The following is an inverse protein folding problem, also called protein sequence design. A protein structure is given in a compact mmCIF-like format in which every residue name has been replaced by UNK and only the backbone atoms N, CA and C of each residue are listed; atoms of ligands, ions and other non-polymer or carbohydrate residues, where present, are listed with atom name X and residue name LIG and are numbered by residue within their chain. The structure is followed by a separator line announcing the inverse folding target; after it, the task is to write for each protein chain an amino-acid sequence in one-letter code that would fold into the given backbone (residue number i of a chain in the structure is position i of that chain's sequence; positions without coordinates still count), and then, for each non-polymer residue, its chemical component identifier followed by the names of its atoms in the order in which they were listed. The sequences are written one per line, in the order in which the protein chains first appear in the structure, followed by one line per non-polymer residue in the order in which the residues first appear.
data_IF_686482993001
#
_entry.id   IF_686482993001
#
_cell.length_a   1.000
_cell.length_b   1.000
_cell.length_c   1.000
_cell.angle_alpha   90.00
_cell.angle_beta   90.00
_cell.angle_gamma   90.00
#
_symmetry.space_group_name_H-M   'P 1'
#
loop_
_entity.id
_entity.type
_entity.pdbx_description
1 polymer ?
#
# COMPACT_ATOMS: atom_id res chain seq x y z
N UNK A 1 -25.91 38.82 -26.21
CA UNK A 1 -26.74 37.97 -26.81
C UNK A 1 -25.65 36.54 -25.77
N UNK A 2 -26.16 36.27 -24.78
CA UNK A 2 -26.57 35.30 -23.80
C UNK A 2 -26.05 34.36 -24.34
N UNK A 3 -25.09 33.81 -25.05
CA UNK A 3 -24.56 32.06 -25.08
C UNK A 3 -24.62 31.63 -23.44
N UNK A 4 -26.07 31.20 -22.74
CA UNK A 4 -25.86 30.03 -21.91
C UNK A 4 -24.88 28.75 -22.61
N UNK A 5 -23.29 28.68 -21.59
CA UNK A 5 -22.75 27.75 -21.36
C UNK A 5 -24.01 26.46 -20.40
N UNK A 6 -24.69 25.72 -20.49
CA UNK A 6 -25.48 24.68 -19.88
C UNK A 6 -24.03 24.26 -19.15
N UNK A 7 -24.01 24.05 -18.13
CA UNK A 7 -23.30 23.08 -17.44
C UNK A 7 -23.71 21.87 -17.80
N UNK A 8 -23.24 20.62 -18.57
CA UNK A 8 -23.52 19.69 -19.31
C UNK A 8 -23.06 18.64 -17.87
N UNK A 9 -24.24 18.58 -16.82
CA UNK A 9 -24.17 17.66 -16.24
C UNK A 9 -23.93 16.56 -16.50
N UNK A 10 -23.59 15.47 -16.53
CA UNK A 10 -24.11 14.43 -17.28
C UNK A 10 -24.96 13.27 -16.55
N UNK A 11 -26.29 13.49 -16.18
CA UNK A 11 -27.11 12.05 -15.30
C UNK A 11 -26.57 10.91 -16.10
N UNK A 12 -26.13 10.42 -14.89
CA UNK A 12 -25.21 9.24 -15.77
C UNK A 12 -26.16 7.79 -14.81
N UNK A 13 -27.73 7.81 -15.06
CA UNK A 13 -28.44 7.32 -13.58
C UNK A 13 -28.16 5.59 -13.82
N UNK A 14 -27.37 5.06 -14.86
CA UNK A 14 -28.15 3.34 -14.78
C UNK A 14 -26.62 2.43 -14.20
N UNK A 15 -25.24 3.69 -14.03
CA UNK A 15 -23.94 2.68 -13.91
C UNK A 15 -23.78 3.47 -12.28
N UNK A 16 -24.27 3.86 -11.95
CA UNK A 16 -23.55 4.29 -10.45
C UNK A 16 -23.53 3.67 -9.16
N UNK A 17 -24.45 2.37 -9.25
CA UNK A 17 -24.45 1.42 -8.37
C UNK A 17 -23.32 0.37 -8.81
N UNK A 18 -22.76 0.52 -9.74
CA UNK A 18 -21.15 -0.52 -10.32
C UNK A 18 -20.46 0.33 -9.66
N UNK A 19 -20.11 1.48 -10.04
CA UNK A 19 -19.12 2.75 -9.49
C UNK A 19 -19.13 2.67 -7.68
N UNK A 20 -20.15 2.85 -7.10
CA UNK A 20 -19.89 2.46 -5.80
C UNK A 20 -19.39 1.01 -5.50
N UNK A 21 -19.70 -0.08 -5.92
CA UNK A 21 -19.32 -1.16 -6.06
C UNK A 21 -17.88 -1.22 -6.20
N UNK A 22 -17.29 -0.50 -7.22
CA UNK A 22 -15.96 -0.57 -7.56
C UNK A 22 -15.23 0.37 -6.77
N UNK A 23 -15.62 1.31 -6.16
CA UNK A 23 -14.85 1.93 -5.09
C UNK A 23 -15.11 1.14 -3.67
N UNK A 24 -16.13 1.04 -3.51
CA UNK A 24 -16.03 -0.01 -1.85
C UNK A 24 -14.93 -1.25 -2.21
N UNK A 25 -14.50 -1.86 -3.28
CA UNK A 25 -13.76 -2.92 -3.81
C UNK A 25 -12.22 -2.25 -3.46
N UNK A 26 -11.97 -1.38 -3.78
CA UNK A 26 -10.64 -0.65 -3.88
C UNK A 26 -10.61 -0.12 -2.21
N UNK A 27 -11.47 0.34 -1.16
CA UNK A 27 -11.38 0.61 -0.50
C UNK A 27 -11.16 -0.34 0.70
N UNK A 28 -11.65 -1.47 0.47
CA UNK A 28 -12.03 -3.02 1.06
C UNK A 28 -10.46 -3.23 0.91
N UNK A 29 -9.83 -3.61 -0.39
CA UNK A 29 -8.52 -3.83 -0.51
C UNK A 29 -7.78 -3.17 -0.11
N UNK A 30 -7.65 -2.17 -0.35
CA UNK A 30 -6.12 -1.28 0.07
C UNK A 30 -6.82 -1.19 1.85
N UNK A 31 -7.76 -0.95 2.92
CA UNK A 31 -7.84 -0.79 3.72
C UNK A 31 -7.41 -2.36 4.50
N UNK A 32 -7.88 -3.54 3.93
CA UNK A 32 -7.82 -4.83 4.59
C UNK A 32 -6.54 -4.94 4.37
N UNK A 33 -5.53 -4.30 3.66
CA UNK A 33 -4.23 -4.85 3.28
C UNK A 33 -3.44 -4.25 3.63
N UNK A 34 -3.61 -3.10 4.55
CA UNK A 34 -2.67 -2.20 4.99
C UNK A 34 -3.62 -2.38 7.24
N UNK A 35 -4.42 -2.92 6.86
CA UNK A 35 -5.35 -2.74 8.56
C UNK A 35 -4.72 -4.77 9.15
N UNK A 36 -5.08 -5.14 7.90
CA UNK A 36 -4.46 -6.69 8.64
C UNK A 36 -3.29 -7.30 9.40
N UNK A 37 -1.92 -6.57 8.55
CA UNK A 37 -0.57 -6.78 9.14
C UNK A 37 -0.39 -5.73 10.29
N UNK A 38 -0.85 -4.92 10.34
CA UNK A 38 -0.95 -3.64 11.28
C UNK A 38 -1.52 -3.97 12.67
N UNK A 39 -2.59 -4.81 12.41
CA UNK A 39 -3.27 -5.45 13.82
C UNK A 39 -2.67 -6.40 14.07
N UNK A 40 -2.82 -7.26 13.36
CA UNK A 40 -1.40 -8.83 13.61
C UNK A 40 -0.52 -8.50 14.34
N UNK A 41 0.08 -7.80 13.56
CA UNK A 41 1.54 -7.19 14.37
C UNK A 41 1.43 -6.71 15.78
N UNK A 42 0.05 -6.00 15.57
CA UNK A 42 0.05 -4.93 17.13
C UNK A 42 -0.49 -6.13 18.22
N UNK A 43 -1.46 -7.08 17.98
CA UNK A 43 -1.90 -7.85 18.97
C UNK A 43 -1.11 -9.06 18.98
N UNK A 44 -0.07 -9.55 18.16
CA UNK A 44 0.98 -9.92 18.56
C UNK A 44 2.09 -9.74 19.36
N UNK A 45 2.16 -8.50 18.91
CA UNK A 45 3.30 -7.56 19.92
C UNK A 45 2.86 -7.36 21.42
N UNK A 46 1.42 -6.99 21.68
CA UNK A 46 1.03 -7.24 22.85
C UNK A 46 0.92 -8.62 23.47
N UNK A 47 0.82 -9.19 22.73
CA UNK A 47 0.21 -11.17 23.34
C UNK A 47 1.92 -10.97 24.09
N UNK A 48 3.10 -10.99 23.13
CA UNK A 48 4.48 -11.43 24.17
C UNK A 48 4.46 -10.35 25.29
N UNK A 49 4.22 -8.97 24.65
CA UNK A 49 4.37 -7.92 25.99
C UNK A 49 3.93 -8.12 27.01
N UNK A 50 2.63 -9.24 27.48
CA UNK A 50 2.07 -9.31 27.89
C UNK A 50 2.86 -10.88 29.12
N UNK A 51 3.47 -11.82 28.45
CA UNK A 51 4.27 -12.60 28.75
C UNK A 51 5.46 -12.37 29.38
N UNK A 52 5.91 -11.41 28.50
CA UNK A 52 7.11 -11.11 29.42
C UNK A 52 6.97 -9.60 30.30
N UNK A 53 6.09 -9.36 30.98
CA UNK A 53 5.85 -8.41 31.64
C UNK A 53 6.32 -6.71 31.32
N UNK A 54 6.81 -6.54 30.63
CA UNK A 54 7.42 -5.44 29.92
C UNK A 54 6.39 -4.17 29.48
N UNK A 55 6.40 -3.13 29.50
CA UNK A 55 5.98 -1.61 29.01
C UNK A 55 5.60 -2.65 27.40
N UNK A 56 4.95 -1.23 27.14
CA UNK A 56 4.75 -1.38 25.04
C UNK A 56 5.47 -1.15 24.51
N UNK A 57 7.08 -1.51 24.16
CA UNK A 57 8.41 -1.66 23.44
C UNK A 57 8.21 -2.52 22.73
N UNK A 58 7.54 -3.84 23.08
CA UNK A 58 8.18 -4.66 21.83
C UNK A 58 7.38 -4.72 20.55
N UNK A 59 6.11 -3.96 20.69
CA UNK A 59 5.05 -3.38 20.03
C UNK A 59 6.06 -2.58 18.40
N UNK A 60 6.42 -1.63 19.18
CA UNK A 60 7.35 -0.60 18.40
C UNK A 60 8.66 -1.20 17.87
N UNK A 61 9.32 -2.21 18.52
CA UNK A 61 10.35 -2.72 18.08
C UNK A 61 10.34 -3.73 17.19
N UNK A 62 9.25 -4.42 17.27
CA UNK A 62 8.50 -5.36 16.32
C UNK A 62 8.07 -4.95 14.49
N UNK A 63 7.96 -3.61 14.83
CA UNK A 63 6.96 -2.43 13.79
C UNK A 63 8.31 -2.19 13.38
N UNK A 64 9.62 -1.72 13.91
CA UNK A 64 10.84 -1.20 13.69
C UNK A 64 11.22 -2.19 12.78
N UNK A 65 11.18 -3.72 13.19
CA UNK A 65 12.36 -4.44 12.99
C UNK A 65 11.46 -4.71 10.99
N UNK A 66 9.84 -4.97 11.02
CA UNK A 66 8.98 -4.98 10.10
C UNK A 66 9.68 -3.94 8.67
N UNK A 67 9.83 -2.84 9.44
CA UNK A 67 9.71 -1.89 8.43
C UNK A 67 11.51 -1.86 8.19
N UNK A 68 12.43 -2.12 8.84
CA UNK A 68 13.80 -1.93 8.12
C UNK A 68 14.22 -3.32 7.48
N UNK A 69 13.47 -4.42 7.38
CA UNK A 69 13.53 -5.92 6.98
C UNK A 69 12.76 -5.14 5.48
N UNK A 70 11.69 -4.83 5.33
CA UNK A 70 10.90 -3.93 4.51
C UNK A 70 11.84 -2.86 3.49
N UNK A 71 12.59 -2.13 4.18
CA UNK A 71 13.74 -1.41 3.66
C UNK A 71 14.65 -1.78 2.63
N UNK A 72 15.33 -2.86 3.46
CA UNK A 72 16.41 -3.61 3.38
C UNK A 72 15.73 -4.24 1.97
N UNK A 73 14.85 -5.16 1.73
CA UNK A 73 14.57 -6.00 0.82
C UNK A 73 14.00 -4.93 -0.38
N UNK A 74 13.34 -3.71 -0.72
CA UNK A 74 13.44 -2.57 -1.78
C UNK A 74 14.73 -2.05 -1.93
N UNK A 75 15.83 -2.21 -1.17
CA UNK A 75 17.35 -1.52 -1.60
C UNK A 75 17.66 -2.67 -2.32
N UNK A 76 17.55 -3.93 -2.26
CA UNK A 76 18.43 -5.32 -2.90
C UNK A 76 17.89 -5.51 -3.95
N UNK A 77 16.31 -5.34 -4.21
CA UNK A 77 15.81 -5.43 -5.52
C UNK A 77 16.27 -4.31 -6.41
N UNK A 78 16.22 -3.22 -5.93
CA UNK A 78 16.55 -1.35 -6.65
C UNK A 78 17.75 -1.83 -7.33
N UNK A 79 19.34 -2.45 -6.49
CA UNK A 79 20.15 -2.59 -7.21
C UNK A 79 20.26 -3.62 -8.10
N UNK A 80 19.51 -5.03 -8.11
CA UNK A 80 19.11 -5.57 -8.87
C UNK A 80 19.00 -5.47 -10.12
N UNK A 81 17.68 -4.44 -10.09
CA UNK A 81 16.91 -3.98 -11.49
C UNK A 81 18.14 -3.07 -11.82
N UNK A 82 18.72 -1.99 -11.24
CA UNK A 82 19.27 -1.72 -11.99
C UNK A 82 20.47 -2.15 -12.64
N UNK A 83 20.85 -3.23 -12.26
CA UNK A 83 22.18 -3.85 -12.78
C UNK A 83 21.38 -4.70 -14.37
N UNK A 84 20.22 -5.15 -14.51
CA UNK A 84 19.25 -5.86 -15.27
C UNK A 84 19.34 -4.02 -16.64
N UNK A 85 18.91 -3.45 -16.29
CA UNK A 85 18.94 -1.99 -16.91
C UNK A 85 20.58 -1.87 -17.44
N UNK A 86 21.28 -1.63 -16.64
CA UNK A 86 22.29 -1.35 -17.43
C UNK A 86 22.89 -2.82 -18.64
N UNK A 87 22.58 -3.61 -18.61
CA UNK A 87 22.55 -4.76 -19.07
C UNK A 87 21.85 -5.01 -21.01
N UNK A 88 20.28 -4.48 -20.50
CA UNK A 88 20.22 -3.98 -21.50
C UNK A 88 20.14 -3.08 -22.75
N UNK A 89 20.94 -1.74 -21.49
CA UNK A 89 21.39 -0.75 -23.09
C UNK A 89 22.41 -1.15 -23.16
N UNK A 90 23.42 -2.06 -22.40
CA UNK A 90 24.42 -2.59 -23.66
C UNK A 90 24.65 -3.18 -24.95
N UNK A 91 23.87 -4.04 -25.12
CA UNK A 91 23.14 -5.03 -25.79
C UNK A 91 22.62 -4.36 -26.73
N UNK A 92 22.02 -3.10 -26.99
CA UNK A 92 21.07 -1.90 -27.77
C UNK A 92 22.72 -1.31 -28.60
N UNK A 93 23.74 -1.23 -28.14
CA UNK A 93 24.99 -0.31 -28.86
C UNK A 93 25.89 -1.34 -28.97
N UNK A 94 26.22 -2.47 -29.39
CA UNK A 94 26.62 -3.38 -30.47
C UNK A 94 26.11 -4.00 -31.28
#
# INVERSE_FOLDING_TARGET
MENQDPSHTPAHQNNDAKYYRLAFRILVDFGATLAIPALVSAFLGIWLDRHLGTKPWILIVCLFIGFTLTWMMILRKARLYAKDFERIGKERVV
#
